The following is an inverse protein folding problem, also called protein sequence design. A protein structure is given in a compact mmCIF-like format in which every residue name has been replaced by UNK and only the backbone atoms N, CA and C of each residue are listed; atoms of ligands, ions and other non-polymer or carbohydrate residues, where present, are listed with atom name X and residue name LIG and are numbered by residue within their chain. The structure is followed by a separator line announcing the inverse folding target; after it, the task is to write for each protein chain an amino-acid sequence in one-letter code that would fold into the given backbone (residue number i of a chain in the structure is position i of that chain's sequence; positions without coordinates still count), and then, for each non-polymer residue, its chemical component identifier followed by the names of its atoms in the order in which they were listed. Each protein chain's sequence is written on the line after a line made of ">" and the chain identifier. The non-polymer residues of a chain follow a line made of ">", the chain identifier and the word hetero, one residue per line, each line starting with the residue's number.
data_IF_606494019446
#
_entry.id   IF_606494019446
#
_cell.length_a   1.000
_cell.length_b   1.000
_cell.length_c   1.000
_cell.angle_alpha   90.00
_cell.angle_beta   90.00
_cell.angle_gamma   90.00
#
_symmetry.space_group_name_H-M   'P 1'
#
loop_
_entity.id
_entity.type
_entity.pdbx_description
1 polymer ?
#
# COMPACT_ATOMS: atom_id res chain seq x y z
N UNK A 1 0.91 8.07 -11.57
CA UNK A 1 0.11 8.69 -10.38
C UNK A 1 -0.75 7.16 -9.92
N UNK A 2 -0.94 7.20 -8.30
CA UNK A 2 -1.30 6.29 -7.60
C UNK A 2 -2.82 6.69 -7.72
N UNK A 3 -3.41 6.19 -7.81
CA UNK A 3 -5.20 5.68 -8.08
C UNK A 3 -6.03 4.33 -7.80
N UNK A 4 -7.15 4.87 -7.47
CA UNK A 4 -7.87 3.33 -7.81
C UNK A 4 -8.27 2.86 -6.60
N UNK A 5 -8.96 1.65 -6.22
CA UNK A 5 -10.15 1.37 -5.31
C UNK A 5 -9.77 -0.51 -5.35
N UNK A 6 -9.01 -0.97 -4.14
CA UNK A 6 -8.74 -2.79 -4.02
C UNK A 6 -9.46 -2.98 -2.78
N UNK A 7 -9.84 -4.12 -2.62
CA UNK A 7 -10.26 -4.69 -1.17
C UNK A 7 -9.13 -5.34 -0.79
N UNK A 8 -8.51 -5.67 0.51
CA UNK A 8 -7.73 -6.17 0.71
C UNK A 8 -7.56 -6.89 1.99
N UNK A 9 -7.06 -8.15 2.31
CA UNK A 9 -7.26 -8.42 3.57
C UNK A 9 -5.83 -8.67 4.14
N UNK A 10 -5.38 -8.33 5.43
CA UNK A 10 -4.12 -8.66 5.59
C UNK A 10 -3.35 -9.84 6.15
N UNK A 11 -2.67 -10.40 5.98
CA UNK A 11 -2.06 -11.26 6.36
C UNK A 11 -2.35 -11.42 7.60
N UNK A 12 -1.38 -12.96 8.52
CA UNK A 12 -0.97 -13.45 9.66
C UNK A 12 0.29 -12.35 10.00
N UNK A 13 0.95 -11.87 9.80
CA UNK A 13 1.78 -11.16 9.93
C UNK A 13 1.95 -10.07 9.49
N UNK A 14 0.51 -9.17 9.31
CA UNK A 14 0.40 -7.62 9.25
C UNK A 14 0.62 -6.99 7.61
N UNK A 15 1.20 -8.34 6.91
CA UNK A 15 1.57 -7.39 5.37
C UNK A 15 0.35 -7.48 4.65
N UNK A 16 0.46 -5.98 3.86
CA UNK A 16 -0.92 -5.64 2.66
C UNK A 16 -0.17 -6.18 1.66
N UNK A 17 -0.83 -6.63 0.61
CA UNK A 17 -0.09 -6.65 -0.77
C UNK A 17 -0.39 -5.62 -1.81
N UNK A 18 0.72 -5.29 -2.38
CA UNK A 18 0.29 -3.71 -3.12
C UNK A 18 0.05 -4.41 -4.79
N UNK A 19 -1.37 -4.05 -5.34
CA UNK A 19 -1.21 -4.89 -6.74
C UNK A 19 -0.33 -4.56 -7.50
N UNK A 20 -0.17 -4.97 -8.53
CA UNK A 20 0.72 -5.31 -9.99
C UNK A 20 1.07 -4.11 -11.00
N UNK A 21 -0.21 -3.11 -10.30
CA UNK A 21 0.07 -2.25 -11.74
C UNK A 21 1.45 -0.73 -10.84
N UNK A 22 1.29 -1.21 -10.08
CA UNK A 22 1.67 -0.32 -8.69
C UNK A 22 3.35 -0.82 -8.20
N UNK A 23 3.49 -1.64 -8.74
CA UNK A 23 4.71 -2.23 -8.44
C UNK A 23 6.48 -1.48 -9.12
N UNK A 24 6.03 -1.63 -10.79
CA UNK A 24 6.99 -0.61 -11.15
C UNK A 24 7.28 0.75 -10.64
N UNK A 25 6.24 1.57 -9.90
CA UNK A 25 6.20 3.08 -9.24
C UNK A 25 6.94 2.67 -7.69
N UNK A 26 6.99 1.68 -6.98
CA UNK A 26 7.68 1.53 -5.77
C UNK A 26 9.07 0.44 -6.23
N UNK A 27 9.80 1.44 -6.96
CA UNK A 27 11.10 0.69 -7.40
C UNK A 27 12.64 0.20 -6.59
N UNK A 28 12.77 0.63 -5.71
CA UNK A 28 13.61 0.58 -4.67
C UNK A 28 13.10 -0.28 -3.26
N UNK A 29 12.45 1.70 -2.77
CA UNK A 29 11.85 1.56 -1.43
C UNK A 29 10.49 1.86 -1.34
N UNK A 30 10.23 1.97 -0.44
CA UNK A 30 8.67 2.69 -0.26
C UNK A 30 8.59 2.83 1.58
N UNK A 31 8.25 4.21 2.15
CA UNK A 31 7.83 4.40 3.29
C UNK A 31 6.58 4.72 3.53
N UNK A 32 6.42 3.95 4.62
CA UNK A 32 4.83 4.05 5.40
C UNK A 32 4.82 4.73 6.49
N UNK A 33 3.96 5.93 6.48
CA UNK A 33 3.72 6.70 7.51
C UNK A 33 1.99 6.18 8.00
N UNK A 34 2.00 7.36 9.62
CA UNK A 34 0.48 7.46 9.83
C UNK A 34 0.15 8.75 8.97
N UNK A 35 -1.00 8.60 7.73
CA UNK A 35 -1.53 10.04 7.34
C UNK A 35 -3.30 10.25 8.48
N UNK A 36 -4.03 10.93 8.24
CA UNK A 36 -5.00 11.85 8.97
C UNK A 36 -5.82 10.64 9.02
N UNK A 37 -6.92 11.09 9.95
CA UNK A 37 -8.20 10.11 10.34
C UNK A 37 -7.85 8.79 9.78
N UNK A 38 -6.99 8.11 10.84
CA UNK A 38 -6.66 6.86 10.48
C UNK A 38 -6.10 5.91 9.26
N UNK A 39 -5.64 6.69 8.56
CA UNK A 39 -5.24 6.02 7.32
C UNK A 39 -3.93 6.11 7.52
N UNK A 40 -3.18 5.60 6.14
CA UNK A 40 -1.85 5.41 6.45
C UNK A 40 -1.59 6.48 4.92
N UNK A 41 -0.23 6.11 4.69
CA UNK A 41 0.36 6.89 3.73
C UNK A 41 1.88 6.25 3.20
#
# INVERSE_FOLDING_TARGET
>A
MFSGEYSHTLDHKGRLIIPARFRPLLTEKAILTRGLDQHLV
#
